data_IF_882123748069
#
_entry.id   IF_882123748069
#
_cell.length_a   1.000
_cell.length_b   1.000
_cell.length_c   1.000
_cell.angle_alpha   90.00
_cell.angle_beta   90.00
_cell.angle_gamma   90.00
#
_symmetry.space_group_name_H-M   'P 1'
#
loop_
_entity.id
_entity.type
_entity.pdbx_description
1 polymer ?
#
# COMPACT_ATOMS: atom_id res chain seq x y z
N UNK A 1 18.59 19.78 -0.55
CA UNK A 1 17.21 20.45 -0.45
C UNK A 1 16.35 19.42 -2.05
N UNK A 2 16.09 18.10 -1.50
CA UNK A 2 14.93 17.74 -2.05
C UNK A 2 13.64 17.66 -1.61
N UNK A 3 12.71 18.27 -2.00
CA UNK A 3 11.49 18.40 -2.44
C UNK A 3 10.44 17.30 -2.09
N UNK A 4 10.30 16.63 -0.81
CA UNK A 4 9.71 15.86 -0.34
C UNK A 4 8.32 15.89 -0.71
N UNK A 5 7.82 15.17 -2.34
CA UNK A 5 6.96 14.98 -2.26
C UNK A 5 6.43 13.62 -0.99
N UNK A 6 5.65 14.50 -0.53
CA UNK A 6 4.66 13.88 0.83
C UNK A 6 4.02 12.64 0.37
N UNK A 7 3.40 12.60 -0.85
CA UNK A 7 2.54 11.32 -1.72
C UNK A 7 3.69 10.26 -2.33
N UNK A 8 2.87 9.27 -2.33
CA UNK A 8 3.38 7.91 -2.68
C UNK A 8 2.88 7.63 -3.59
N UNK A 9 2.20 6.73 -4.75
CA UNK A 9 1.59 6.26 -5.99
C UNK A 9 1.77 4.69 -5.09
N UNK A 10 0.38 3.71 -5.69
CA UNK A 10 0.01 2.74 -5.49
C UNK A 10 1.59 1.51 -5.12
N UNK A 11 1.90 2.01 -6.40
CA UNK A 11 3.41 1.00 -6.20
C UNK A 11 4.70 1.63 -5.27
N UNK A 12 5.00 2.89 -4.79
CA UNK A 12 5.71 3.00 -3.71
C UNK A 12 5.30 2.46 -2.17
N UNK A 13 4.09 2.71 -2.01
CA UNK A 13 3.36 2.36 -1.00
C UNK A 13 3.56 0.69 -1.14
N UNK A 14 3.32 -0.21 -1.99
CA UNK A 14 3.25 -1.48 -2.16
C UNK A 14 4.92 -1.74 -2.14
N UNK A 15 5.54 -1.16 -2.44
CA UNK A 15 7.23 -1.60 -2.58
C UNK A 15 7.74 -1.37 -0.78
N UNK A 16 7.04 -0.11 -0.20
CA UNK A 16 7.52 0.26 0.93
C UNK A 16 6.62 -0.95 2.35
N UNK A 17 5.82 -1.41 1.58
CA UNK A 17 5.26 -2.29 2.47
C UNK A 17 5.88 -3.83 2.49
N UNK A 18 6.41 -3.85 1.23
CA UNK A 18 6.80 -5.28 1.38
C UNK A 18 5.78 -5.91 0.58
N UNK A 19 4.19 -5.46 -0.15
CA UNK A 19 3.35 -6.52 -1.27
C UNK A 19 3.23 -5.98 -2.20
N UNK A 20 2.75 -6.96 -2.90
CA UNK A 20 2.64 -6.83 -4.63
C UNK A 20 1.26 -5.59 -4.22
N UNK A 21 1.82 -5.16 -5.91
CA UNK A 21 0.89 -3.67 -5.69
C UNK A 21 -0.85 -4.27 -6.47
N UNK A 22 -1.17 -5.33 -6.80
CA UNK A 22 -2.89 -5.80 -6.71
C UNK A 22 -3.11 -6.57 -5.38
N UNK A 23 -1.97 -6.73 -4.62
CA UNK A 23 -2.56 -6.82 -3.21
C UNK A 23 -2.87 -5.68 -2.15
N UNK A 24 -2.28 -4.41 -2.93
CA UNK A 24 -2.31 -3.11 -2.19
C UNK A 24 -3.66 -2.56 -2.30
N UNK A 25 -4.17 -2.68 -3.92
CA UNK A 25 -5.56 -2.27 -4.82
C UNK A 25 -6.25 -3.32 -3.77
N UNK A 26 -6.45 -4.91 -3.38
CA UNK A 26 -6.86 -5.53 -2.48
C UNK A 26 -7.10 -5.01 -1.20
N UNK A 27 -6.52 -4.66 -0.65
CA UNK A 27 -6.32 -3.45 0.17
C UNK A 27 -7.07 -2.26 0.44
N UNK A 28 -6.59 -1.30 -0.35
CA UNK A 28 -7.54 -0.17 -0.31
C UNK A 28 -8.90 -0.36 -0.70
N UNK A 29 -8.84 -1.29 -2.05
CA UNK A 29 -10.63 -1.12 -2.44
C UNK A 29 -11.46 -2.04 -1.57
N UNK A 30 -11.00 -2.54 -0.07
CA UNK A 30 -11.91 -3.35 0.54
C UNK A 30 -11.40 -3.01 2.22
N UNK A 31 -11.29 -1.92 2.47
CA UNK A 31 -10.76 -1.91 3.86
C UNK A 31 -11.80 -2.13 4.55
N UNK A 32 -11.25 -3.26 5.48
CA UNK A 32 -12.03 -4.10 6.86
C UNK A 32 -11.35 -3.79 8.22
N UNK A 33 -12.39 -4.37 8.97
CA UNK A 33 -11.95 -3.89 10.41
C UNK A 33 -10.62 -4.59 11.12
N UNK A 34 -10.16 -5.39 10.60
CA UNK A 34 -9.11 -6.36 10.61
C UNK A 34 -7.49 -5.66 9.83
N UNK A 35 -8.17 -4.57 8.60
CA UNK A 35 -6.96 -4.30 7.73
C UNK A 35 -7.70 -3.04 7.44
N UNK A 36 -7.01 -1.88 8.30
CA UNK A 36 -7.71 0.13 7.97
C UNK A 36 -6.81 0.03 7.04
N UNK A 37 -6.62 0.06 5.58
CA UNK A 37 -5.72 0.09 4.73
C UNK A 37 -6.10 1.85 4.23
N UNK A 38 -4.94 2.78 4.48
CA UNK A 38 -5.43 4.12 3.65
C UNK A 38 -5.63 4.25 2.68
N UNK A 39 -6.56 5.11 2.88
CA UNK A 39 -7.36 5.35 1.47
C UNK A 39 -6.21 6.98 0.87
N UNK A 40 -6.73 6.70 -0.69
CA UNK A 40 -6.31 7.38 -1.45
C UNK A 40 -6.40 9.19 -1.31
N UNK A 41 -5.83 10.17 -0.47
CA UNK A 41 -5.77 11.11 0.02
C UNK A 41 -6.11 12.13 -1.68
N UNK A 42 -5.23 11.35 -2.74
CA UNK A 42 -5.08 12.55 -3.96
C UNK A 42 -5.10 11.73 -4.92
N UNK A 43 -5.47 11.63 -6.42
CA UNK A 43 -5.54 11.40 -7.75
C UNK A 43 -5.07 12.53 -8.28
N UNK A 44 -3.93 12.22 -9.10
CA UNK A 44 -3.06 13.03 -10.08
C UNK A 44 -3.57 11.67 -11.76
N UNK A 45 -4.33 12.47 -12.04
CA UNK A 45 -4.79 11.74 -13.27
C UNK A 45 -6.02 10.84 -13.48
N UNK A 46 -5.34 9.65 -13.31
CA UNK A 46 -5.42 8.03 -13.18
C UNK A 46 -5.25 7.44 -11.94
N UNK A 47 -4.07 8.22 -11.74
CA UNK A 47 -3.13 7.39 -10.36
C UNK A 47 -3.72 7.90 -9.21
N UNK A 48 -4.20 7.19 -7.83
CA UNK A 48 -4.01 7.46 -7.00
C UNK A 48 -2.90 7.85 -5.94
N UNK A 49 -2.84 8.57 -5.40
CA UNK A 49 -1.64 9.01 -4.22
C UNK A 49 -2.48 8.98 -2.66
N UNK A 50 -1.14 8.45 -2.09
CA UNK A 50 -1.32 7.97 -0.29
C UNK A 50 -0.70 9.06 -0.03
N UNK A 51 -0.84 9.50 1.20
CA UNK A 51 0.27 10.16 1.95
C UNK A 51 1.08 9.28 2.38
N UNK A 52 2.37 10.05 2.86
CA UNK A 52 3.59 8.78 3.34
C UNK A 52 3.24 8.78 4.76
N UNK A 53 2.81 9.49 5.82
CA UNK A 53 2.41 9.25 6.94
C UNK A 53 1.36 8.24 7.16
N UNK A 54 0.35 8.67 6.42
CA UNK A 54 -0.70 7.90 6.80
C UNK A 54 -0.07 5.93 6.51
N UNK A 55 0.33 5.86 5.23
CA UNK A 55 1.02 5.01 4.96
C UNK A 55 2.15 4.32 6.49
N UNK A 56 2.79 5.13 6.28
CA UNK A 56 3.98 4.24 7.96
C UNK A 56 2.98 4.71 8.91
N UNK A 57 2.21 5.25 9.62
CA UNK A 57 1.17 4.73 10.70
C UNK A 57 0.22 3.49 10.03
N UNK A 58 0.00 3.61 9.17
CA UNK A 58 -1.09 2.13 8.76
C UNK A 58 0.32 1.20 9.31
N UNK A 59 1.22 1.07 8.50
CA UNK A 59 2.27 0.08 8.90
C UNK A 59 2.49 -0.20 10.44
N UNK A 60 2.69 0.69 11.04
CA UNK A 60 3.07 0.82 12.33
C UNK A 60 2.03 0.53 13.15
N UNK A 61 0.53 0.36 13.22
CA UNK A 61 -0.07 -0.16 13.92
C UNK A 61 -0.84 -1.15 13.26
N UNK A 62 -0.51 -1.58 12.18
CA UNK A 62 -1.39 -2.93 11.65
C UNK A 62 -0.82 -4.74 12.30
N UNK A 63 -1.64 -5.02 13.13
CA UNK A 63 -1.51 -5.54 13.88
C UNK A 63 -1.00 -7.20 12.63
N UNK A 64 -0.03 -7.12 12.57
CA UNK A 64 1.12 -7.92 11.86
C UNK A 64 0.34 -9.35 11.20
N UNK A 65 0.56 -9.49 10.17
CA UNK A 65 0.19 -10.98 9.60
C UNK A 65 1.48 -11.51 10.18
N UNK A 66 1.67 -12.14 11.41
CA UNK A 66 2.88 -12.81 12.04
C UNK A 66 4.00 -13.46 10.96
N UNK A 67 4.93 -13.27 10.37
CA UNK A 67 5.97 -14.08 9.74
C UNK A 67 5.09 -14.69 8.72
N UNK A 68 4.33 -14.60 7.80
CA UNK A 68 3.96 -14.93 6.32
C UNK A 68 4.66 -14.87 5.39
N UNK A 69 6.19 -15.11 5.40
CA UNK A 69 6.53 -15.86 4.59
C UNK A 69 5.99 -15.20 3.30
N UNK A 70 6.45 -14.49 1.69
CA UNK A 70 5.56 -14.19 0.78
C UNK A 70 6.01 -15.64 -0.04
N UNK A 71 4.80 -16.15 0.03
CA UNK A 71 5.03 -17.37 -1.05
C UNK A 71 5.05 -16.36 -2.36
N UNK A 72 5.96 -17.09 -2.84
CA UNK A 72 5.89 -16.31 -4.71
C UNK A 72 5.32 -17.37 -5.39
N UNK A 73 3.98 -16.66 -5.24
CA UNK A 73 2.86 -16.97 -6.44
C UNK A 73 3.53 -16.24 -7.59
N UNK A 74 4.20 -17.54 -8.93
CA UNK A 74 4.27 -17.48 -10.06
C UNK A 74 3.54 -16.50 -10.52
N UNK A 75 4.12 -16.43 -12.07
CA UNK A 75 3.60 -15.42 -13.07
C UNK A 75 2.15 -15.77 -13.70
N UNK A 76 1.07 -14.61 -13.09
CA UNK A 76 0.14 -14.87 -14.04
C UNK A 76 -0.23 -14.39 -15.64
N UNK A 77 -0.30 -15.76 -16.85
CA UNK A 77 -0.31 -15.44 -18.12
C UNK A 77 -1.03 -14.43 -18.39
N UNK A 78 -0.98 -14.18 -19.72
CA UNK A 78 -1.53 -12.86 -20.29
C UNK A 78 -2.90 -13.76 -20.94
#
# INVERSE_FOLDING_TARGET
MTLELDMWTAQQCADYVGVKLNTWHGYVSRPALNNPAPQPKDRVGDTPLWDIDEVKEWQATRPGPGNREPKKRGPRKK
#
